data_IF_635480606395
#
_entry.id   IF_635480606395
#
_cell.length_a   1.000
_cell.length_b   1.000
_cell.length_c   1.000
_cell.angle_alpha   90.00
_cell.angle_beta   90.00
_cell.angle_gamma   90.00
#
_symmetry.space_group_name_H-M   'P 1'
#
loop_
_entity.id
_entity.type
_entity.pdbx_description
1 polymer ?
#
# COMPACT_ATOMS: atom_id res chain seq x y z
N UNK A 1 0.63 11.51 23.60
CA UNK A 1 0.72 11.60 21.83
C UNK A 1 1.02 10.11 21.41
N UNK A 2 -0.02 9.36 21.16
CA UNK A 2 0.53 8.22 20.16
C UNK A 2 0.46 8.66 18.99
N UNK A 3 2.07 8.38 18.06
CA UNK A 3 2.57 8.77 16.72
C UNK A 3 1.78 8.11 16.02
N UNK A 4 1.43 8.85 15.32
CA UNK A 4 0.38 7.99 14.23
C UNK A 4 0.95 6.87 12.88
N UNK A 5 0.24 5.64 13.31
CA UNK A 5 0.97 4.75 12.57
C UNK A 5 0.95 4.77 11.49
N UNK A 6 2.44 5.02 10.28
CA UNK A 6 2.20 5.22 9.07
C UNK A 6 2.74 4.06 8.21
N UNK A 7 2.59 3.64 7.02
CA UNK A 7 3.17 2.67 5.73
C UNK A 7 4.42 3.33 4.88
N UNK A 8 5.18 2.58 5.46
CA UNK A 8 6.53 3.31 4.60
C UNK A 8 7.09 2.65 3.58
N UNK A 9 6.94 3.47 2.29
CA UNK A 9 7.41 2.49 1.19
C UNK A 9 8.48 1.68 0.55
N UNK A 10 9.44 2.07 1.45
CA UNK A 10 11.26 2.46 1.46
C UNK A 10 11.39 1.15 2.29
N UNK A 11 10.20 0.45 3.15
CA UNK A 11 10.84 -0.89 4.10
C UNK A 11 9.37 -1.71 3.57
N UNK A 12 9.11 -1.34 2.19
CA UNK A 12 8.50 -3.01 1.02
C UNK A 12 9.49 -4.10 1.62
N UNK A 13 9.05 -5.24 1.66
CA UNK A 13 9.53 -6.54 1.25
C UNK A 13 9.97 -6.61 -0.10
N UNK A 14 11.04 -7.45 -0.46
CA UNK A 14 11.54 -6.99 -2.77
C UNK A 14 10.16 -7.36 -2.64
N UNK A 15 9.84 -7.13 -3.95
CA UNK A 15 8.95 -7.51 -4.44
C UNK A 15 9.00 -8.58 -5.19
N UNK A 16 7.90 -9.08 -4.74
CA UNK A 16 7.21 -10.73 -5.67
C UNK A 16 7.39 -10.19 -7.30
N UNK A 17 8.15 -10.83 -8.25
CA UNK A 17 7.66 -10.27 -9.58
C UNK A 17 6.32 -9.73 -10.18
N UNK A 18 6.14 -8.99 -10.18
CA UNK A 18 4.76 -8.40 -10.74
C UNK A 18 4.94 -7.69 -11.86
N UNK A 19 4.24 -8.56 -12.90
CA UNK A 19 4.54 -8.19 -14.28
C UNK A 19 3.96 -7.04 -14.94
N UNK A 20 3.03 -6.67 -14.18
CA UNK A 20 2.20 -5.51 -14.65
C UNK A 20 1.77 -4.61 -13.21
N UNK A 21 1.83 -3.75 -12.66
CA UNK A 21 1.68 -2.91 -11.61
C UNK A 21 0.43 -2.61 -12.07
N UNK A 22 -1.32 -1.98 -11.30
CA UNK A 22 -1.85 -1.27 -12.15
C UNK A 22 -1.83 -0.09 -10.30
N UNK A 23 -1.70 1.05 -11.15
CA UNK A 23 -2.25 2.12 -9.95
C UNK A 23 -3.71 1.73 -10.40
N UNK A 24 -4.16 2.63 -9.09
CA UNK A 24 -5.30 2.32 -8.48
C UNK A 24 -5.83 4.04 -7.98
N UNK A 25 -6.93 4.43 -8.63
CA UNK A 25 -7.28 6.22 -7.90
C UNK A 25 -7.64 6.27 -6.25
N UNK A 26 -8.61 4.96 -6.30
CA UNK A 26 -8.84 4.77 -4.84
C UNK A 26 -9.27 3.13 -4.62
N UNK A 27 -8.55 2.64 -4.08
CA UNK A 27 -8.27 0.95 -3.52
C UNK A 27 -9.62 0.66 -2.83
N UNK A 28 -10.51 1.57 -2.78
CA UNK A 28 -11.95 1.05 -1.96
C UNK A 28 -12.51 1.07 -3.05
N UNK A 29 -12.73 1.45 -4.52
CA UNK A 29 -13.48 0.92 -5.50
C UNK A 29 -13.44 -0.92 -5.82
N UNK A 30 -12.43 -1.02 -5.49
CA UNK A 30 -11.96 -2.73 -5.09
C UNK A 30 -12.06 -3.42 -3.88
N UNK A 31 -12.15 -2.69 -3.16
CA UNK A 31 -12.18 -3.62 -1.64
C UNK A 31 -12.15 -2.46 -0.60
N UNK A 32 -13.57 -2.74 0.00
CA UNK A 32 -14.26 -1.68 1.01
C UNK A 32 -13.02 -1.90 2.32
N UNK A 33 -12.29 -2.71 2.71
CA UNK A 33 -11.46 -3.58 3.74
C UNK A 33 -10.53 -4.31 2.97
N UNK A 34 -8.95 -4.54 3.77
CA UNK A 34 -7.95 -5.04 3.13
C UNK A 34 -8.11 -6.48 3.12
N UNK A 35 -9.61 -6.49 4.02
CA UNK A 35 -9.37 -8.31 4.71
C UNK A 35 -10.44 -8.21 3.24
N UNK A 36 -10.82 -7.25 2.47
CA UNK A 36 -11.82 -8.09 1.17
C UNK A 36 -11.05 -8.32 0.01
N UNK A 37 -9.82 -7.94 -0.24
CA UNK A 37 -9.10 -8.26 -1.11
C UNK A 37 -8.64 -9.79 -1.48
N UNK A 38 -9.05 -10.12 -2.40
CA UNK A 38 -9.02 -11.73 -2.28
C UNK A 38 -7.28 -11.77 -2.58
N UNK A 39 -6.84 -13.33 -1.67
CA UNK A 39 -5.35 -13.59 -0.53
C UNK A 39 -4.11 -13.84 -1.94
N UNK A 40 -4.55 -13.55 -3.29
CA UNK A 40 -3.55 -13.19 -4.69
C UNK A 40 -3.36 -11.93 -4.99
N UNK A 41 -3.61 -11.17 -4.30
CA UNK A 41 -4.17 -9.68 -4.74
C UNK A 41 -2.70 -9.04 -3.94
N UNK A 42 -1.40 -8.79 -4.69
CA UNK A 42 -0.45 -7.69 -4.03
C UNK A 42 -1.08 -6.43 -4.06
N UNK A 43 -0.43 -5.47 -2.77
CA UNK A 43 -0.93 -4.18 -2.22
C UNK A 43 0.37 -3.32 -2.34
N UNK A 44 0.78 -2.41 -2.93
CA UNK A 44 1.79 -1.63 -2.67
C UNK A 44 1.78 0.02 -2.61
N UNK A 45 2.06 0.48 -2.47
CA UNK A 45 2.01 2.42 -2.71
C UNK A 45 3.65 2.65 -4.12
N UNK A 46 2.92 3.71 -4.61
CA UNK A 46 3.72 4.60 -5.31
C UNK A 46 3.54 6.24 -4.91
N UNK A 47 5.02 6.44 -4.88
CA UNK A 47 5.17 7.79 -4.37
C UNK A 47 4.80 8.76 -5.15
N UNK A 48 3.79 10.13 -4.99
CA UNK A 48 3.20 10.90 -6.29
C UNK A 48 5.02 11.97 -5.90
N UNK A 49 5.95 11.77 -5.39
CA UNK A 49 6.99 12.75 -5.60
C UNK A 49 8.07 12.14 -6.54
N UNK A 50 8.45 10.66 -6.09
CA UNK A 50 9.55 10.14 -6.41
C UNK A 50 9.67 9.07 -7.66
N UNK A 51 7.88 8.61 -7.59
CA UNK A 51 7.85 7.29 -8.15
C UNK A 51 7.91 6.20 -7.45
N UNK A 52 8.34 6.09 -6.60
CA UNK A 52 8.91 4.79 -6.26
C UNK A 52 8.12 4.28 -5.95
N UNK A 53 7.76 3.34 -5.85
CA UNK A 53 7.07 1.74 -5.74
C UNK A 53 7.55 0.91 -4.31
N UNK A 54 6.82 0.65 -3.59
CA UNK A 54 6.79 -0.26 -2.00
C UNK A 54 5.84 -1.04 -2.19
N UNK A 55 6.05 -2.56 -2.04
CA UNK A 55 5.23 -3.64 -2.08
C UNK A 55 4.68 -3.46 -0.44
N UNK A 56 3.84 -4.30 0.14
CA UNK A 56 3.23 -3.89 1.61
C UNK A 56 3.17 -5.47 1.70
N UNK A 57 3.34 -6.21 3.08
CA UNK A 57 3.19 -7.13 3.66
C UNK A 57 1.64 -7.14 4.07
N UNK A 58 0.76 -7.98 3.46
CA UNK A 58 -0.88 -7.95 3.90
C UNK A 58 -1.04 -8.65 5.57
N UNK A 59 -0.07 -9.20 5.87
CA UNK A 59 -0.41 -9.89 7.30
C UNK A 59 0.35 -8.76 8.35
N UNK A 60 1.23 -7.78 7.74
CA UNK A 60 2.00 -6.64 8.65
C UNK A 60 1.10 -5.96 8.64
N UNK A 61 0.46 -5.76 7.62
CA UNK A 61 -0.66 -4.46 7.11
C UNK A 61 -2.09 -4.38 8.37
N UNK A 62 -2.64 -5.75 8.44
CA UNK A 62 -3.49 -6.26 9.00
C UNK A 62 -3.51 -6.12 10.22
N UNK A 63 -2.38 -6.90 10.91
CA UNK A 63 -1.87 -6.84 12.25
C UNK A 63 -1.65 -5.44 13.12
N UNK A 64 -1.21 -4.52 11.82
CA UNK A 64 -0.67 -2.90 12.54
C UNK A 64 -1.71 -1.98 12.38
N UNK A 65 -3.01 -2.66 11.32
CA UNK A 65 -4.19 -1.36 11.19
C UNK A 65 -5.34 -2.14 11.10
N UNK A 66 -5.86 -3.19 12.42
CA UNK A 66 -6.94 -4.06 12.27
C UNK A 66 -8.03 -2.82 12.06
N UNK A 67 -9.08 -3.71 11.06
CA UNK A 67 -10.13 -3.19 10.68
C UNK A 67 -9.92 -1.73 10.22
N UNK A 68 -9.18 -1.63 10.05
CA UNK A 68 -8.63 -0.27 9.07
C UNK A 68 -9.33 -0.41 7.16
N UNK A 69 -10.34 0.95 7.30
CA UNK A 69 -10.47 1.02 5.58
C UNK A 69 -9.49 1.59 4.98
N UNK A 70 -9.66 1.11 3.65
CA UNK A 70 -8.77 1.40 2.58
C UNK A 70 -8.13 2.85 2.56
N UNK A 71 -9.61 3.84 2.20
CA UNK A 71 -9.32 5.18 2.00
C UNK A 71 -8.91 6.01 3.05
N UNK A 72 -9.33 5.59 4.42
CA UNK A 72 -8.16 5.70 5.69
C UNK A 72 -6.56 6.12 5.61
N UNK A 73 -6.22 4.86 5.14
CA UNK A 73 -4.73 4.40 4.83
C UNK A 73 -4.04 4.92 3.39
N UNK A 74 -4.88 5.23 3.01
CA UNK A 74 -4.07 6.23 1.77
C UNK A 74 -3.24 7.36 1.91
N UNK A 75 -3.82 7.61 3.31
CA UNK A 75 -3.50 9.29 4.24
C UNK A 75 -1.83 8.52 4.71
N UNK A 76 -2.07 7.92 4.81
CA UNK A 76 -0.67 6.86 5.67
C UNK A 76 0.25 6.71 5.38
N UNK A 77 0.46 6.50 3.84
CA UNK A 77 1.52 5.65 2.94
C UNK A 77 2.73 7.36 2.30
N UNK A 78 3.65 6.64 2.89
CA UNK A 78 4.89 7.47 3.42
C UNK A 78 6.06 7.04 2.62
N UNK A 79 6.64 8.09 1.90
CA UNK A 79 8.13 7.55 1.04
C UNK A 79 9.27 8.45 1.95
N UNK A 80 9.79 7.77 2.59
CA UNK A 80 11.09 7.98 3.50
C UNK A 80 12.56 8.53 2.41
N UNK A 81 11.95 7.97 1.26
CA UNK A 81 13.61 8.26 0.10
C UNK A 81 12.94 9.45 0.04
N UNK A 82 12.09 10.16 -0.55
CA UNK A 82 12.15 11.61 -0.98
C UNK A 82 11.16 12.42 0.21
N UNK A 83 11.16 11.76 1.37
CA UNK A 83 10.09 12.43 2.24
C UNK A 83 8.76 13.16 2.46
N UNK A 84 8.41 12.45 1.38
CA UNK A 84 7.01 12.82 0.70
C UNK A 84 5.84 12.11 1.99
N UNK A 85 5.12 12.96 2.24
CA UNK A 85 4.12 12.24 3.44
C UNK A 85 2.94 12.85 2.38
N UNK A 86 2.32 13.04 1.45
CA UNK A 86 0.59 12.71 1.32
C UNK A 86 0.82 12.87 -0.77
N UNK A 87 -0.45 12.17 -0.84
CA UNK A 87 -0.67 12.45 -2.46
C UNK A 87 -0.37 10.92 -3.07
N UNK A 88 0.28 10.20 -2.34
CA UNK A 88 0.76 8.40 -2.53
C UNK A 88 -0.31 7.95 -2.98
N UNK A 89 -0.38 7.31 -3.81
CA UNK A 89 -0.98 6.13 -4.53
C UNK A 89 -1.05 5.13 -3.96
N UNK A 90 -2.31 3.97 -4.37
CA UNK A 90 -2.45 2.72 -4.16
C UNK A 90 -1.63 1.92 -5.56
N UNK A 91 -1.06 0.96 -5.68
CA UNK A 91 -0.64 -0.02 -6.87
C UNK A 91 -1.48 -1.48 -6.32
N UNK A 92 -2.12 -2.69 -6.82
CA UNK A 92 -2.27 -3.68 -7.63
C UNK A 92 -1.11 -3.91 -8.16
N UNK A 93 -1.01 -5.39 -7.83
CA UNK A 93 -0.17 -6.37 -8.45
C UNK A 93 -1.08 -8.11 -8.45
N UNK A 94 -0.91 -8.48 -9.61
CA UNK A 94 -1.48 -9.93 -9.34
C UNK A 94 -0.18 -10.43 -8.90
N UNK A 95 -0.01 -12.09 -8.05
CA UNK A 95 1.17 -12.77 -8.01
C UNK A 95 1.10 -13.59 -9.17
N UNK A 96 2.23 -13.58 -10.36
CA UNK A 96 1.77 -14.47 -11.16
C UNK A 96 2.01 -16.07 -10.55
N UNK A 97 1.85 -17.01 -10.90
CA UNK A 97 1.62 -18.50 -10.15
C UNK A 97 3.05 -18.94 -10.72
#
# INVERSE_FOLDING_TARGET
MRHRKSIDLTRAPEPPYVERPKEVGDLYDIAGKFSDLSGWALIGGRCARCEREGWINRDWLEAKFPNAIISELSGKLRCRKCENRGGNRWILGKRHR
#
